data_IF_347080138326
#
_entry.id   IF_347080138326
#
_cell.length_a   1.000
_cell.length_b   1.000
_cell.length_c   1.000
_cell.angle_alpha   90.00
_cell.angle_beta   90.00
_cell.angle_gamma   90.00
#
_symmetry.space_group_name_H-M   'P 1'
#
loop_
_entity.id
_entity.type
_entity.pdbx_description
1 polymer ?
#
# COMPACT_ATOMS: atom_id res chain seq x y z
N UNK A 1 -18.41 -2.53 -3.74
CA UNK A 1 -17.20 -2.68 -4.29
C UNK A 1 -16.23 -3.05 -3.39
N UNK A 2 -15.55 -4.33 -3.50
CA UNK A 2 -14.54 -5.04 -2.34
C UNK A 2 -12.98 -5.10 -3.01
N UNK A 3 -12.10 -4.15 -2.62
CA UNK A 3 -10.82 -4.37 -3.05
C UNK A 3 -10.08 -5.51 -1.98
N UNK A 4 -9.54 -6.21 -2.82
CA UNK A 4 -8.58 -6.63 -1.78
C UNK A 4 -7.26 -6.35 -1.73
N UNK A 5 -6.52 -6.25 -0.59
CA UNK A 5 -5.70 -6.04 -0.24
C UNK A 5 -4.35 -6.68 0.23
N UNK A 6 -3.25 -6.79 0.37
CA UNK A 6 -2.34 -7.53 1.26
C UNK A 6 -1.82 -6.93 2.55
N UNK A 7 -1.91 -5.50 2.54
CA UNK A 7 -1.69 -5.02 3.76
C UNK A 7 -3.21 -3.77 4.30
N UNK A 8 -2.96 -3.35 5.49
CA UNK A 8 -3.85 -2.77 5.76
C UNK A 8 -3.71 -0.75 4.86
N UNK A 9 -4.14 -0.35 3.65
CA UNK A 9 -4.09 0.40 3.51
C UNK A 9 -4.06 2.03 4.02
N UNK A 10 -5.65 1.79 4.59
CA UNK A 10 -6.35 2.68 5.61
C UNK A 10 -5.37 3.26 6.44
N UNK A 11 -4.61 2.16 7.53
CA UNK A 11 -4.00 2.39 8.21
C UNK A 11 -2.33 3.11 7.80
N UNK A 12 -1.80 2.58 6.82
CA UNK A 12 -0.69 3.15 5.88
C UNK A 12 -0.61 4.49 5.78
N UNK A 13 -2.10 5.10 5.05
CA UNK A 13 -2.12 5.93 4.91
C UNK A 13 -2.10 6.86 5.48
N UNK A 14 -3.38 6.74 6.65
CA UNK A 14 -3.43 7.49 8.45
C UNK A 14 -1.52 8.08 9.17
N UNK A 15 -1.23 7.17 8.76
CA UNK A 15 0.25 6.66 9.68
C UNK A 15 1.25 7.73 9.16
N UNK A 16 1.41 7.36 7.30
CA UNK A 16 2.52 7.87 6.68
C UNK A 16 1.80 8.59 5.36
N UNK A 17 0.94 8.43 5.18
CA UNK A 17 0.27 8.86 3.78
C UNK A 17 0.62 10.48 3.53
N UNK A 18 0.74 11.56 4.86
CA UNK A 18 1.01 12.98 4.87
C UNK A 18 2.35 13.21 4.78
N UNK A 19 3.34 12.08 5.05
CA UNK A 19 4.78 11.97 4.96
C UNK A 19 5.54 11.90 3.48
N UNK A 20 4.60 10.89 2.73
CA UNK A 20 5.10 10.45 1.34
C UNK A 20 4.26 10.71 -0.14
N UNK A 21 2.90 11.19 0.18
CA UNK A 21 2.20 11.93 -0.62
C UNK A 21 2.21 13.60 -0.67
N UNK A 22 1.75 14.04 -1.80
CA UNK A 22 1.67 15.27 -2.04
C UNK A 22 -0.33 15.42 -0.90
N UNK A 23 -0.04 17.04 -0.61
CA UNK A 23 -1.68 16.97 -0.26
C UNK A 23 -2.99 16.73 -0.85
N UNK A 24 -2.71 16.67 -2.03
CA UNK A 24 -3.95 16.68 -3.16
C UNK A 24 -4.15 15.29 -3.30
N UNK A 25 -2.97 14.24 -3.70
CA UNK A 25 -2.80 12.73 -3.81
C UNK A 25 -3.40 12.01 -1.87
N UNK A 26 -2.86 12.83 -1.05
CA UNK A 26 -3.19 12.32 -0.01
C UNK A 26 -5.19 12.26 0.03
N UNK A 27 -5.25 13.48 0.04
CA UNK A 27 -6.78 14.00 -0.21
C UNK A 27 -7.67 12.94 -0.68
N UNK A 28 -7.45 12.55 -1.65
CA UNK A 28 -7.86 12.04 -3.12
C UNK A 28 -7.68 10.34 -2.34
N UNK A 29 -6.71 9.90 -2.20
CA UNK A 29 -7.03 8.44 -1.39
C UNK A 29 -7.53 8.35 -0.37
N UNK A 30 -7.72 9.35 0.64
CA UNK A 30 -8.32 9.36 1.70
C UNK A 30 -9.79 9.33 1.85
N UNK A 31 -10.59 10.08 0.25
CA UNK A 31 -11.76 10.10 -0.11
C UNK A 31 -11.97 8.58 -0.31
N UNK A 32 -11.61 7.90 -1.41
CA UNK A 32 -11.82 7.11 -2.15
C UNK A 32 -12.04 5.65 -1.41
N UNK A 33 -10.37 5.73 -0.48
CA UNK A 33 -9.92 4.34 0.19
C UNK A 33 -10.69 4.44 1.60
N UNK A 34 -10.99 5.44 2.23
CA UNK A 34 -11.59 5.21 3.75
C UNK A 34 -12.96 5.96 3.60
N UNK A 35 -13.22 6.96 3.52
CA UNK A 35 -14.34 7.37 3.65
C UNK A 35 -15.62 7.55 2.71
N UNK A 36 -15.25 6.64 1.24
CA UNK A 36 -16.51 6.63 0.67
C UNK A 36 -17.06 4.96 1.31
N UNK A 37 -18.49 5.20 1.19
CA UNK A 37 -19.43 3.96 1.61
C UNK A 37 -19.38 2.63 0.81
N UNK A 38 -18.93 2.91 -0.57
CA UNK A 38 -19.47 1.92 -1.60
C UNK A 38 -18.11 0.82 -1.91
N UNK A 39 -17.19 0.82 -0.91
CA UNK A 39 -15.64 0.32 -0.83
C UNK A 39 -15.59 -0.28 0.07
N UNK A 40 -14.70 -1.16 0.27
CA UNK A 40 -14.59 -2.15 0.95
C UNK A 40 -13.21 -2.82 1.08
N UNK A 41 -12.61 -2.35 1.85
CA UNK A 41 -11.05 -2.69 1.62
C UNK A 41 -11.12 -3.92 3.04
N UNK A 42 -10.84 -5.22 2.07
CA UNK A 42 -10.22 -6.25 2.89
C UNK A 42 -8.58 -6.56 2.85
N UNK A 43 -8.09 -7.27 4.23
CA UNK A 43 -6.97 -7.30 3.95
C UNK A 43 -7.16 -9.24 3.47
N UNK A 44 -6.08 -9.31 2.77
CA UNK A 44 -5.82 -10.91 2.13
C UNK A 44 -4.73 -10.98 2.22
N UNK A 45 -4.38 -12.65 2.69
CA UNK A 45 -3.12 -12.86 2.64
C UNK A 45 -2.64 -13.53 1.70
N UNK A 46 -3.52 -13.90 0.58
CA UNK A 46 -3.31 -14.24 -1.12
C UNK A 46 -2.19 -13.91 -1.56
N UNK A 47 -0.56 -13.75 -1.28
CA UNK A 47 0.58 -13.66 -2.59
C UNK A 47 0.38 -14.28 -3.59
N UNK A 48 -0.16 -15.51 -3.51
CA UNK A 48 -0.04 -16.10 -4.60
C UNK A 48 -1.13 -15.25 -5.99
N UNK A 49 -0.65 -15.00 -7.12
CA UNK A 49 -1.40 -14.16 -7.90
C UNK A 49 -1.83 -15.13 -8.78
N UNK A 50 -2.37 -16.43 -8.90
CA UNK A 50 -3.31 -17.74 -9.09
C UNK A 50 -4.86 -17.40 -8.24
N UNK A 51 -4.30 -17.65 -7.38
CA UNK A 51 -5.28 -17.69 -5.84
C UNK A 51 -5.67 -16.18 -5.73
N UNK A 52 -4.92 -15.32 -5.71
CA UNK A 52 -5.34 -13.93 -5.69
C UNK A 52 -7.02 -13.73 -6.43
N UNK A 53 -6.68 -14.38 -7.99
CA UNK A 53 -8.05 -14.52 -8.59
C UNK A 53 -8.66 -15.69 -8.90
N UNK A 54 -8.67 -16.59 -8.28
CA UNK A 54 -9.52 -17.29 -7.59
C UNK A 54 -10.79 -16.70 -6.50
N UNK A 55 -10.42 -15.68 -5.56
CA UNK A 55 -11.22 -15.01 -4.78
C UNK A 55 -11.59 -15.71 -3.38
N UNK A 56 -10.72 -17.11 -3.33
CA UNK A 56 -10.77 -17.75 -2.37
C UNK A 56 -9.74 -16.70 -1.08
N UNK A 57 -10.03 -16.44 0.13
CA UNK A 57 -9.91 -16.14 1.18
C UNK A 57 -8.86 -17.04 2.15
N UNK A 58 -8.15 -16.82 2.12
CA UNK A 58 -7.05 -17.76 3.10
C UNK A 58 -7.40 -17.13 4.37
N UNK A 59 -7.06 -17.94 5.23
CA UNK A 59 -6.73 -17.19 6.92
C UNK A 59 -6.00 -16.01 6.83
N UNK A 60 -6.60 -15.14 7.69
CA UNK A 60 -5.80 -13.87 7.82
C UNK A 60 -4.65 -13.95 8.87
N UNK A 61 -3.40 -13.51 8.17
CA UNK A 61 -2.04 -13.43 8.98
C UNK A 61 -2.05 -12.10 8.79
N UNK A 62 -2.03 -12.07 10.47
CA UNK A 62 -1.46 -10.43 11.16
C UNK A 62 0.05 -10.33 10.91
N UNK A 63 -0.29 -8.91 9.59
CA UNK A 63 1.66 -8.56 9.20
C UNK A 63 1.50 -7.22 9.76
N UNK A 64 2.31 -6.94 10.44
CA UNK A 64 2.44 -5.30 10.95
C UNK A 64 3.40 -4.56 10.15
N UNK A 65 2.50 -4.24 9.47
CA UNK A 65 3.19 -3.22 7.82
C UNK A 65 4.09 -2.04 8.38
N UNK A 66 3.39 -1.35 9.07
CA UNK A 66 3.92 -0.09 9.79
C UNK A 66 5.26 -0.05 10.58
N UNK A 67 6.40 -1.51 11.12
CA UNK A 67 6.97 -1.41 11.34
C UNK A 67 8.17 -2.00 10.26
N UNK A 68 7.64 -2.46 9.09
CA UNK A 68 8.61 -2.97 7.76
C UNK A 68 8.60 -1.62 7.03
N UNK A 69 7.43 -0.96 6.65
CA UNK A 69 8.07 0.45 6.07
C UNK A 69 8.81 0.96 6.80
N UNK A 70 8.94 1.65 7.94
CA UNK A 70 9.46 2.29 8.44
C UNK A 70 11.41 1.79 8.36
N UNK A 71 11.56 0.39 8.66
CA UNK A 71 12.93 -0.06 8.72
C UNK A 71 13.11 -0.54 7.05
N UNK A 72 12.22 -0.31 5.96
CA UNK A 72 12.91 -0.76 4.84
C UNK A 72 12.68 1.05 4.11
N UNK A 73 12.01 1.61 4.22
CA UNK A 73 12.08 3.70 3.73
C UNK A 73 13.39 4.49 4.79
N UNK A 74 13.85 4.01 5.92
CA UNK A 74 14.98 4.44 6.42
C UNK A 74 16.19 3.87 5.84
N UNK A 75 16.28 2.92 4.97
CA UNK A 75 17.41 2.28 5.07
C UNK A 75 17.63 2.05 3.39
N UNK A 76 16.74 2.71 2.62
CA UNK A 76 16.52 2.38 0.89
C UNK A 76 17.81 1.89 0.14
N UNK A 77 18.34 0.97 0.79
CA UNK A 77 19.59 -0.07 0.45
C UNK A 77 19.63 0.66 -1.32
N UNK A 78 18.97 0.58 -2.46
CA UNK A 78 18.41 0.56 -3.75
C UNK A 78 18.96 1.75 -4.43
N UNK A 79 18.48 3.01 -3.48
CA UNK A 79 18.89 4.07 -4.03
C UNK A 79 20.31 4.36 -4.00
N UNK A 80 20.89 4.72 -5.31
CA UNK A 80 22.23 4.84 -5.70
C UNK A 80 21.97 6.10 -6.16
N UNK A 81 23.58 6.55 -5.62
CA UNK A 81 23.79 8.10 -6.26
C UNK A 81 24.05 8.02 -7.59
N UNK A 82 23.58 6.75 -8.46
CA UNK A 82 23.91 7.36 -9.69
C UNK A 82 22.77 7.65 -10.37
N UNK A 83 22.62 9.07 -11.57
CA UNK A 83 21.16 8.91 -12.17
C UNK A 83 20.84 7.72 -12.92
N UNK A 84 19.85 8.44 -13.18
CA UNK A 84 19.01 6.69 -13.98
C UNK A 84 19.41 7.11 -15.71
N UNK A 85 20.02 6.15 -15.99
CA UNK A 85 20.18 6.07 -17.75
C UNK A 85 18.84 6.00 -18.29
N UNK A 86 19.51 7.55 -19.15
CA UNK A 86 18.16 7.96 -20.23
C UNK A 86 16.75 8.89 -19.31
N UNK A 87 17.26 9.50 -18.14
CA UNK A 87 15.94 10.35 -17.61
C UNK A 87 15.89 12.09 -18.31
N UNK A 88 15.94 12.06 -19.24
CA UNK A 88 16.29 13.10 -20.31
C UNK A 88 15.17 12.40 -21.22
N UNK A 89 13.82 12.88 -21.45
CA UNK A 89 13.25 12.99 -22.09
C UNK A 89 12.03 13.96 -22.87
#
# INVERSE_FOLDING_TARGET
MTVLVSHTLSAVLEAKGRHWLSPQRFLKYQAILVEQDDVEIVVTNTVNPASFLSGCMGEPVIHECLETIEATSSSHPDLKDTPLENAET
#
